data_IF_519987056867
#
_entry.id   IF_519987056867
#
_cell.length_a   1.000
_cell.length_b   1.000
_cell.length_c   1.000
_cell.angle_alpha   90.00
_cell.angle_beta   90.00
_cell.angle_gamma   90.00
#
_symmetry.space_group_name_H-M   'P 1'
#
loop_
_entity.id
_entity.type
_entity.pdbx_description
1 polymer ?
#
# COMPACT_ATOMS: atom_id res chain seq x y z
N UNK A 1 -1.74 28.03 -7.99
CA UNK A 1 -1.17 27.57 -8.37
C UNK A 1 0.23 27.84 -7.36
N UNK A 2 0.30 28.76 -6.57
CA UNK A 2 1.31 28.77 -5.45
C UNK A 2 0.70 27.52 -4.28
N UNK A 3 -0.34 27.46 -3.79
CA UNK A 3 -0.86 26.47 -2.85
C UNK A 3 -0.74 25.09 -3.11
N UNK A 4 -0.35 24.52 -4.92
CA UNK A 4 -0.23 23.24 -4.94
C UNK A 4 1.44 23.11 -4.99
N UNK A 5 2.70 24.13 -5.24
CA UNK A 5 3.96 24.15 -5.30
C UNK A 5 4.01 24.00 -3.74
N UNK A 6 3.26 24.58 -2.37
CA UNK A 6 3.58 24.56 -1.12
C UNK A 6 3.33 23.38 -0.54
N UNK A 7 2.29 22.33 -1.67
CA UNK A 7 1.99 21.39 -0.86
C UNK A 7 3.64 20.28 -1.03
N UNK A 8 2.99 20.36 -2.78
CA UNK A 8 4.62 19.58 -3.32
C UNK A 8 5.52 19.94 -2.39
N UNK A 9 6.31 20.67 -2.15
CA UNK A 9 7.70 21.23 -1.31
C UNK A 9 7.18 20.40 0.04
N UNK A 10 6.17 20.25 0.51
CA UNK A 10 6.35 19.39 2.22
C UNK A 10 6.28 18.17 2.14
N UNK A 11 5.46 17.77 1.06
CA UNK A 11 5.59 16.15 0.64
C UNK A 11 6.63 15.12 1.47
N UNK A 12 7.63 15.53 0.71
CA UNK A 12 9.21 15.02 1.44
C UNK A 12 9.34 14.94 2.75
N UNK A 13 9.24 16.08 3.38
CA UNK A 13 9.42 16.23 4.67
C UNK A 13 8.47 15.56 5.65
N UNK A 14 6.86 15.27 4.96
CA UNK A 14 5.62 14.61 5.75
C UNK A 14 6.15 13.17 5.78
N UNK A 15 6.44 12.89 4.29
CA UNK A 15 7.21 11.71 3.97
C UNK A 15 8.30 11.58 4.86
N UNK A 16 9.40 12.12 5.16
CA UNK A 16 10.76 11.82 6.08
C UNK A 16 10.10 11.90 7.33
N UNK A 17 8.93 12.78 8.45
CA UNK A 17 8.54 12.46 9.20
C UNK A 17 7.96 11.31 9.46
N UNK A 18 7.40 10.93 8.80
CA UNK A 18 6.19 9.52 8.57
C UNK A 18 7.17 8.62 9.18
N UNK A 19 7.97 8.64 8.30
CA UNK A 19 9.04 7.63 8.21
C UNK A 19 9.96 7.59 9.29
N UNK A 20 10.73 8.44 9.60
CA UNK A 20 10.89 8.42 11.15
C UNK A 20 9.81 7.99 12.75
N UNK A 21 9.05 8.11 12.75
CA UNK A 21 8.27 7.79 13.45
C UNK A 21 7.28 6.19 13.45
N UNK A 22 7.51 5.89 12.14
CA UNK A 22 6.97 4.26 11.48
C UNK A 22 8.18 3.42 11.97
N UNK A 23 9.49 4.16 11.29
CA UNK A 23 10.26 2.71 11.66
C UNK A 23 10.84 2.79 13.08
N UNK A 24 10.80 4.06 14.09
CA UNK A 24 11.19 4.16 15.40
C UNK A 24 9.94 3.28 15.87
N UNK A 25 8.92 2.93 15.69
CA UNK A 25 7.73 2.26 16.16
C UNK A 25 7.94 0.45 15.74
N UNK A 26 8.46 0.69 14.87
CA UNK A 26 9.33 -0.95 14.12
C UNK A 26 9.47 -1.97 15.52
N UNK A 27 8.74 -2.72 15.73
CA UNK A 27 9.25 -4.15 17.29
C UNK A 27 9.95 -4.59 16.60
N UNK A 28 11.05 -5.48 17.24
CA UNK A 28 11.50 -7.27 17.36
C UNK A 28 10.81 -7.88 16.41
N UNK A 29 11.34 -8.53 15.76
CA UNK A 29 10.45 -9.72 14.41
C UNK A 29 9.85 -10.73 15.35
N UNK A 30 11.10 -11.08 16.12
CA UNK A 30 11.05 -12.13 17.06
C UNK A 30 9.33 -11.81 18.17
N UNK A 31 9.58 -10.74 18.45
CA UNK A 31 8.47 -10.43 19.35
C UNK A 31 7.15 -10.58 18.63
N UNK A 32 7.19 -9.84 17.23
CA UNK A 32 5.98 -10.18 16.54
C UNK A 32 5.87 -11.68 16.62
N UNK A 33 6.22 -12.14 16.02
CA UNK A 33 6.45 -13.96 15.42
C UNK A 33 7.05 -14.77 16.76
N UNK A 34 6.48 -14.65 17.62
CA UNK A 34 6.96 -15.11 18.91
C UNK A 34 6.11 -16.30 19.03
N UNK A 35 6.49 -17.52 18.72
CA UNK A 35 5.20 -18.59 18.30
C UNK A 35 4.80 -19.22 20.04
N UNK A 36 5.51 -19.16 20.95
CA UNK A 36 5.48 -19.24 22.77
C UNK A 36 4.14 -18.49 23.16
N UNK A 37 4.08 -17.83 22.58
CA UNK A 37 2.81 -16.85 22.76
C UNK A 37 1.58 -16.71 22.01
N UNK A 38 1.09 -17.66 21.07
CA UNK A 38 -0.15 -18.13 20.34
C UNK A 38 -0.64 -19.37 21.06
N UNK A 39 -2.17 -18.48 21.38
CA UNK A 39 -3.29 -19.20 21.67
C UNK A 39 -4.37 -18.97 21.36
N UNK A 40 -5.04 -19.82 21.33
CA UNK A 40 -6.51 -19.88 20.71
C UNK A 40 -7.22 -19.18 21.91
N UNK A 41 -7.57 -17.56 21.34
CA UNK A 41 -8.55 -17.03 22.53
C UNK A 41 -10.15 -17.40 23.26
N UNK A 42 -10.24 -17.29 24.35
CA UNK A 42 -11.86 -18.12 24.78
C UNK A 42 -12.99 -17.69 24.01
N UNK A 43 -13.19 -15.92 24.09
CA UNK A 43 -14.64 -15.91 23.67
C UNK A 43 -13.85 -14.53 22.34
N UNK A 44 -14.77 -14.46 22.07
CA UNK A 44 -15.01 -13.12 21.19
C UNK A 44 -14.62 -11.64 21.26
N UNK A 45 -15.06 -11.61 22.64
CA UNK A 45 -14.72 -10.68 23.54
C UNK A 45 -12.99 -10.41 23.23
N UNK A 46 -12.50 -11.56 24.43
CA UNK A 46 -11.03 -11.61 24.27
C UNK A 46 -10.14 -11.28 22.79
N UNK A 47 -11.05 -12.02 21.72
CA UNK A 47 -10.50 -11.98 20.47
C UNK A 47 -10.88 -10.38 19.99
N UNK A 48 -11.60 -9.54 20.69
CA UNK A 48 -11.24 -8.14 20.43
C UNK A 48 -10.25 -7.26 21.18
N UNK A 49 -10.43 -7.52 22.40
CA UNK A 49 -9.56 -6.93 22.60
C UNK A 49 -7.99 -7.12 22.46
N UNK A 50 -7.51 -8.71 22.05
CA UNK A 50 -6.14 -9.06 21.56
C UNK A 50 -5.61 -8.33 20.02
N UNK A 51 -6.86 -8.02 19.39
CA UNK A 51 -6.83 -7.22 18.04
C UNK A 51 -6.59 -6.08 18.30
N UNK A 52 -7.24 -5.08 19.29
CA UNK A 52 -7.25 -3.88 19.43
C UNK A 52 -5.83 -3.55 19.87
N UNK A 53 -5.16 -4.32 20.85
CA UNK A 53 -4.13 -4.12 21.90
C UNK A 53 -2.54 -4.51 20.12
N UNK A 54 -2.96 -5.55 20.09
CA UNK A 54 -1.64 -5.84 18.68
C UNK A 54 -1.92 -5.01 17.48
N UNK A 55 -2.85 -5.17 16.86
CA UNK A 55 -2.99 -3.86 15.63
C UNK A 55 -2.01 -2.82 16.25
N UNK A 56 -2.11 -2.25 17.45
CA UNK A 56 -1.60 -0.84 17.80
C UNK A 56 0.15 -1.09 18.30
N UNK A 57 -0.26 -2.13 18.78
CA UNK A 57 1.27 -2.49 19.30
C UNK A 57 2.70 -2.75 18.14
N UNK A 58 2.28 -3.62 17.05
CA UNK A 58 2.50 -3.99 15.96
C UNK A 58 2.24 -3.64 14.84
N UNK A 59 1.71 -2.22 14.80
CA UNK A 59 1.46 -1.48 13.64
C UNK A 59 2.74 -1.15 12.74
N UNK A 60 3.61 -0.45 13.01
CA UNK A 60 4.68 -0.59 11.63
C UNK A 60 5.20 -2.21 11.38
N UNK A 61 5.36 -3.00 11.81
CA UNK A 61 5.37 -4.51 11.32
C UNK A 61 4.65 -4.71 10.63
N UNK A 62 2.96 -4.62 10.48
CA UNK A 62 2.01 -5.03 10.06
C UNK A 62 1.63 -3.73 8.62
N UNK A 63 2.36 -2.98 9.08
CA UNK A 63 2.24 -2.10 7.63
C UNK A 63 3.58 -2.67 6.46
N UNK A 64 4.83 -3.32 6.83
CA UNK A 64 5.64 -3.94 6.50
C UNK A 64 5.30 -4.71 5.35
N UNK A 65 4.68 -6.01 6.47
CA UNK A 65 3.67 -6.97 5.83
C UNK A 65 2.98 -6.44 4.66
N UNK A 66 2.01 -5.10 4.65
CA UNK A 66 1.05 -4.93 3.73
C UNK A 66 1.78 -4.56 2.46
N UNK A 67 2.99 -3.79 2.80
CA UNK A 67 3.85 -3.20 2.10
C UNK A 67 4.13 -4.67 1.03
N UNK A 68 4.86 -5.67 1.86
CA UNK A 68 5.55 -6.84 0.98
C UNK A 68 4.25 -7.12 -0.01
N UNK A 69 3.30 -7.73 0.71
CA UNK A 69 2.37 -8.31 -0.18
C UNK A 69 1.50 -7.47 -1.20
N UNK A 70 1.97 -6.18 -1.53
CA UNK A 70 1.52 -5.16 -2.03
C UNK A 70 2.90 -5.58 -3.41
N UNK A 71 3.94 -5.48 -3.36
CA UNK A 71 5.02 -6.00 -4.00
C UNK A 71 4.51 -7.19 -4.38
N UNK A 72 4.14 -7.97 -4.00
CA UNK A 72 3.84 -9.54 -4.45
C UNK A 72 3.39 -9.20 -5.08
N UNK A 73 1.66 -8.79 -4.58
CA UNK A 73 0.41 -8.98 -5.98
C UNK A 73 0.96 -8.51 -6.67
N UNK A 74 1.70 -7.48 -7.12
CA UNK A 74 2.05 -6.56 -8.35
C UNK A 74 3.24 -7.41 -9.10
N UNK A 75 4.24 -7.89 -8.56
CA UNK A 75 4.79 -8.86 -9.32
C UNK A 75 4.42 -10.32 -10.01
N UNK A 76 2.94 -10.82 -8.89
CA UNK A 76 2.57 -12.06 -9.75
C UNK A 76 1.89 -11.51 -10.82
N UNK A 77 1.04 -10.11 -10.93
CA UNK A 77 -0.05 -9.68 -12.25
C UNK A 77 0.84 -9.40 -13.53
N UNK A 78 1.47 -10.13 -14.33
CA UNK A 78 2.44 -9.67 -15.22
C UNK A 78 1.69 -8.64 -16.27
N UNK A 79 0.56 -8.89 -16.24
CA UNK A 79 -0.44 -7.93 -17.27
C UNK A 79 -0.61 -6.63 -16.98
N UNK A 80 -0.79 -6.49 -14.94
CA UNK A 80 -0.93 -5.51 -14.52
C UNK A 80 0.05 -4.03 -14.74
N UNK A 81 1.62 -5.35 -14.23
CA UNK A 81 2.99 -4.48 -14.55
C UNK A 81 3.46 -3.46 -16.00
N UNK A 82 2.90 -4.76 -17.41
CA UNK A 82 2.83 -4.05 -18.25
C UNK A 82 1.71 -2.99 -18.45
N UNK A 83 0.96 -3.03 -18.03
CA UNK A 83 -0.83 -1.88 -18.37
C UNK A 83 0.09 -0.45 -17.44
N UNK A 84 0.74 -0.36 -16.64
CA UNK A 84 1.10 0.62 -15.96
C UNK A 84 2.41 0.54 -16.46
N UNK A 85 3.45 0.16 -16.77
CA UNK A 85 4.51 0.32 -17.69
C UNK A 85 4.09 1.14 -19.12
N UNK A 86 3.33 0.84 -19.76
CA UNK A 86 2.69 1.14 -20.92
C UNK A 86 2.03 2.67 -20.85
N UNK A 87 1.21 2.63 -19.55
CA UNK A 87 0.52 4.17 -19.55
C UNK A 87 1.37 5.11 -18.79
N UNK A 88 2.24 4.59 -17.39
CA UNK A 88 3.46 5.28 -17.08
C UNK A 88 4.49 6.05 -17.84
N UNK A 89 4.98 4.70 -18.45
CA UNK A 89 6.16 5.12 -19.76
C UNK A 89 4.76 5.91 -20.76
N UNK A 90 4.06 5.40 -21.50
CA UNK A 90 3.30 6.28 -22.64
C UNK A 90 3.08 7.51 -22.13
N UNK A 91 2.71 7.88 -20.83
CA UNK A 91 2.40 9.31 -20.25
C UNK A 91 4.06 10.39 -20.24
N UNK A 92 5.23 9.60 -19.62
CA UNK A 92 6.61 10.30 -19.80
C UNK A 92 6.48 10.41 -21.08
N UNK A 93 6.62 9.31 -22.19
CA UNK A 93 6.97 9.72 -23.36
C UNK A 93 6.46 10.63 -24.38
N UNK A 94 5.05 10.89 -23.93
CA UNK A 94 4.60 11.78 -24.74
C UNK A 94 4.86 12.96 -24.01
N UNK A 95 5.26 13.09 -22.91
CA UNK A 95 5.71 14.73 -22.04
C UNK A 95 6.83 14.72 -22.43
N UNK A 96 7.64 14.01 -23.00
CA UNK A 96 8.90 14.15 -23.18
C UNK A 96 9.63 14.54 -24.44
N UNK A 97 9.27 13.54 -25.05
CA UNK A 97 9.39 13.49 -27.09
C UNK A 97 8.21 14.49 -27.62
N UNK A 98 7.31 14.30 -27.15
CA UNK A 98 5.87 15.04 -27.92
C UNK A 98 5.21 16.10 -27.76
N UNK A 99 5.71 16.52 -27.08
CA UNK A 99 5.57 18.59 -26.53
C UNK A 99 4.52 18.96 -26.99
N UNK A 100 5.02 19.17 -28.04
CA UNK A 100 4.55 20.11 -29.26
C UNK A 100 3.70 19.12 -30.47
N UNK A 101 2.87 19.69 -31.15
CA UNK A 101 2.45 19.12 -32.58
C UNK A 101 3.38 18.77 -33.61
N UNK A 102 3.32 17.31 -33.59
CA UNK A 102 4.86 16.96 -34.74
C UNK A 102 3.85 16.55 -36.36
N UNK A 103 4.34 16.98 -37.36
CA UNK A 103 4.07 16.18 -38.37
C UNK A 103 4.46 14.87 -38.62
N UNK A 104 3.95 13.94 -39.03
CA UNK A 104 3.87 12.81 -39.34
C UNK A 104 3.61 12.29 -40.32
N UNK A 105 4.63 12.72 -41.76
CA UNK A 105 4.00 12.74 -43.33
C UNK A 105 3.42 14.03 -43.51
N UNK A 106 1.99 13.72 -44.21
CA UNK A 106 0.78 14.92 -44.26
C UNK A 106 0.23 15.34 -43.09
N UNK A 107 0.10 14.22 -42.30
CA UNK A 107 -0.53 14.57 -40.78
C UNK A 107 -0.35 15.21 -39.69
N UNK A 108 -0.67 16.15 -39.05
CA UNK A 108 -0.37 17.21 -37.62
C UNK A 108 -0.95 16.31 -36.40
N UNK A 109 0.18 15.37 -35.92
CA UNK A 109 -0.23 14.61 -34.91
C UNK A 109 -0.24 15.30 -33.55
N UNK A 110 -1.07 15.83 -33.16
CA UNK A 110 -1.51 16.35 -31.72
C UNK A 110 -1.24 16.00 -30.17
N UNK A 111 -0.59 16.37 -29.48
CA UNK A 111 -0.80 15.78 -28.19
C UNK A 111 -1.72 14.91 -28.02
N UNK A 112 -3.05 15.54 -27.79
CA UNK A 112 -4.46 15.13 -27.88
C UNK A 112 -4.34 13.67 -28.28
N UNK A 113 -4.35 13.79 -29.38
CA UNK A 113 -3.84 12.30 -30.48
C UNK A 113 -3.40 11.09 -29.81
N UNK A 114 -2.32 11.56 -29.33
CA UNK A 114 -1.28 10.07 -28.36
C UNK A 114 -1.97 10.24 -27.20
N UNK A 115 -2.44 10.80 -26.25
CA UNK A 115 -3.88 10.53 -25.02
C UNK A 115 -4.76 9.98 -25.60
N UNK A 116 -5.26 10.07 -26.11
CA UNK A 116 -6.48 9.43 -26.58
C UNK A 116 -6.07 7.80 -27.23
N UNK A 117 -4.90 7.96 -27.94
CA UNK A 117 -4.49 6.35 -28.69
C UNK A 117 -4.02 5.53 -27.09
N UNK A 118 -3.10 5.94 -26.43
CA UNK A 118 -2.55 5.77 -25.33
C UNK A 118 -3.85 5.07 -24.26
N UNK A 119 -5.21 6.31 -23.99
CA UNK A 119 -6.24 5.62 -23.17
C UNK A 119 -6.89 4.43 -23.72
N UNK A 120 -7.05 4.54 -25.21
CA UNK A 120 -8.20 3.43 -26.11
C UNK A 120 -7.32 2.70 -26.02
N UNK A 121 -6.22 2.41 -25.98
CA UNK A 121 -5.48 0.92 -25.53
C UNK A 121 -5.34 0.75 -24.23
N UNK A 122 -4.46 1.48 -23.16
CA UNK A 122 -4.40 1.50 -22.01
C UNK A 122 -5.57 1.18 -20.78
N UNK A 123 -7.12 1.48 -21.41
CA UNK A 123 -8.43 1.02 -20.90
C UNK A 123 -8.48 -0.62 -20.99
N UNK A 124 -8.69 -1.41 -22.22
CA UNK A 124 -8.87 -2.21 -22.41
C UNK A 124 -7.26 -3.31 -21.73
N UNK A 125 -6.49 -2.91 -21.63
CA UNK A 125 -5.54 -3.42 -20.98
C UNK A 125 -5.57 -3.37 -19.44
N UNK A 126 -5.58 -2.44 -18.89
CA UNK A 126 -6.07 -2.32 -17.82
C UNK A 126 -7.26 -3.14 -17.53
N UNK A 127 -8.62 -3.36 -18.27
CA UNK A 127 -10.23 -4.48 -18.05
C UNK A 127 -9.16 -5.75 -17.63
N UNK A 128 -8.87 -6.34 -18.40
CA UNK A 128 -8.08 -7.14 -18.51
C UNK A 128 -6.90 -7.38 -17.30
N UNK A 129 -6.28 -6.49 -17.51
CA UNK A 129 -5.38 -6.11 -15.97
C UNK A 129 -5.95 -6.83 -14.76
N UNK A 130 -7.35 -6.02 -14.78
CA UNK A 130 -7.80 -5.77 -13.24
C UNK A 130 -7.55 -5.80 -11.72
N UNK A 131 -7.17 -4.45 -12.08
CA UNK A 131 -6.39 -3.59 -10.80
C UNK A 131 -7.50 -3.78 -9.46
N UNK A 132 -8.48 -3.95 -9.94
CA UNK A 132 -9.72 -4.04 -8.57
C UNK A 132 -9.31 -5.45 -7.74
N UNK A 133 -9.22 -6.31 -8.81
CA UNK A 133 -9.27 -7.72 -7.91
C UNK A 133 -7.75 -7.72 -7.04
N UNK A 134 -6.74 -7.39 -7.59
CA UNK A 134 -5.43 -6.94 -6.83
C UNK A 134 -5.30 -6.22 -5.69
N UNK A 135 -6.65 -5.12 -5.80
CA UNK A 135 -7.12 -4.52 -4.30
C UNK A 135 -7.95 -5.17 -3.46
N UNK A 136 -8.69 -6.38 -3.72
CA UNK A 136 -9.79 -6.76 -3.29
C UNK A 136 -8.60 -8.10 -2.61
N UNK A 137 -7.69 -8.39 -3.19
CA UNK A 137 -6.76 -9.79 -2.81
C UNK A 137 -6.07 -8.67 -2.29
N UNK A 138 -5.42 -7.83 -2.04
CA UNK A 138 -4.25 -7.08 -0.96
C UNK A 138 -5.25 -6.59 0.31
N UNK A 139 -6.27 -6.26 0.19
CA UNK A 139 -7.23 -5.97 1.40
C UNK A 139 -7.45 -6.99 2.16
N UNK A 140 -8.34 -8.76 1.59
CA UNK A 140 -8.67 -9.56 2.06
C UNK A 140 -7.18 -10.42 2.51
N UNK A 141 -6.08 -10.78 2.20
CA UNK A 141 -4.98 -11.09 2.60
C UNK A 141 -4.30 -9.99 3.56
N UNK A 142 -4.14 -9.09 3.59
CA UNK A 142 -3.65 -8.01 4.80
C UNK A 142 -5.25 -8.00 6.56
N UNK A 143 -5.80 -8.57 5.40
CA UNK A 143 -6.96 -8.55 7.12
C UNK A 143 -7.07 -9.75 7.57
N UNK A 144 -6.73 -11.08 7.08
CA UNK A 144 -6.55 -12.41 7.39
C UNK A 144 -5.48 -12.31 8.10
N UNK A 145 -4.55 -11.86 7.39
CA UNK A 145 -3.25 -12.13 8.02
C UNK A 145 -2.84 -11.34 9.30
N UNK A 146 -3.52 -10.05 9.22
CA UNK A 146 -2.97 -8.85 10.22
C UNK A 146 -4.07 -9.21 11.80
N UNK A 147 -5.44 -9.67 11.13
CA UNK A 147 -6.62 -9.79 12.48
C UNK A 147 -6.57 -11.18 12.91
N UNK A 148 -5.39 -12.32 11.71
CA UNK A 148 -5.60 -13.88 12.47
C UNK A 148 -4.25 -13.82 13.50
N UNK A 149 -2.92 -13.24 12.61
CA UNK A 149 -1.91 -12.88 14.05
C UNK A 149 -2.35 -11.93 15.46
N UNK A 150 -2.72 -10.96 15.30
CA UNK A 150 -3.45 -9.99 16.26
C UNK A 150 -4.47 -10.59 17.59
N UNK A 151 -5.46 -11.66 16.58
CA UNK A 151 -6.26 -12.28 17.48
C UNK A 151 -5.36 -13.78 18.52
N UNK A 152 -4.33 -14.56 17.71
CA UNK A 152 -3.89 -15.36 18.06
C UNK A 152 -2.58 -15.29 19.01
N UNK A 153 -1.93 -13.92 18.79
CA UNK A 153 -1.13 -13.46 20.22
C UNK A 153 -1.47 -13.23 21.02
N UNK A 154 -1.02 -13.49 22.30
CA UNK A 154 -0.93 -12.85 23.60
C UNK A 154 -0.83 -12.01 24.09
N UNK A 155 -1.06 -10.64 24.33
CA UNK A 155 -0.72 -9.60 24.79
C UNK A 155 0.51 -9.77 26.21
N UNK A 156 1.35 -9.26 25.90
CA UNK A 156 2.55 -9.27 27.40
C UNK A 156 1.77 -9.14 28.64
N UNK A 157 2.02 -9.71 29.57
CA UNK A 157 1.08 -9.24 31.26
C UNK A 157 1.36 -8.37 31.69
N UNK A 158 2.60 -7.23 31.07
CA UNK A 158 2.69 -5.60 31.07
C UNK A 158 1.59 -5.06 30.47
N UNK A 159 0.63 -5.49 29.91
CA UNK A 159 -0.29 -4.66 29.24
C UNK A 159 -1.64 -4.51 30.20
N UNK A 160 -1.56 -5.58 31.18
CA UNK A 160 -2.75 -5.71 32.36
C UNK A 160 -2.67 -4.50 32.87
N UNK A 161 -1.34 -4.06 33.66
CA UNK A 161 -0.84 -3.20 34.42
C UNK A 161 -1.13 -1.87 34.00
N UNK A 162 -1.17 -1.66 32.64
CA UNK A 162 -1.23 -0.11 31.74
C UNK A 162 -2.32 0.36 32.35
N UNK A 163 -3.51 -0.65 32.36
CA UNK A 163 -5.14 -0.14 32.23
C UNK A 163 -5.23 0.32 33.78
N UNK A 164 -4.53 -0.83 34.69
CA UNK A 164 -4.55 -0.54 36.59
C UNK A 164 -4.01 0.90 36.60
N UNK A 165 -2.69 1.25 36.32
CA UNK A 165 -2.30 2.81 36.77
C UNK A 165 -3.11 4.33 36.17
N UNK A 166 -3.81 3.89 34.96
CA UNK A 166 -5.11 5.10 35.19
C UNK A 166 -5.83 5.41 35.84
N UNK A 167 -5.99 4.73 36.89
CA UNK A 167 -7.53 5.04 37.85
C UNK A 167 -6.75 5.26 39.41
#
# INVERSE_FOLDING_TARGET
MAQFLEIAMRIPDTIKGLRKERLSSLRPLNECFDYQRISRPQDLNEATQRITYNTRHFSANYAVLMAILAIYGLITSPLLLVAIVFLVGGFAAINRFAPEPMQVGEHVVTQKSLYTGLFVIGIPLLWIASPIALLFWLIGSSAILVLGHAAFIEPPVSSEYTGVETV
#
